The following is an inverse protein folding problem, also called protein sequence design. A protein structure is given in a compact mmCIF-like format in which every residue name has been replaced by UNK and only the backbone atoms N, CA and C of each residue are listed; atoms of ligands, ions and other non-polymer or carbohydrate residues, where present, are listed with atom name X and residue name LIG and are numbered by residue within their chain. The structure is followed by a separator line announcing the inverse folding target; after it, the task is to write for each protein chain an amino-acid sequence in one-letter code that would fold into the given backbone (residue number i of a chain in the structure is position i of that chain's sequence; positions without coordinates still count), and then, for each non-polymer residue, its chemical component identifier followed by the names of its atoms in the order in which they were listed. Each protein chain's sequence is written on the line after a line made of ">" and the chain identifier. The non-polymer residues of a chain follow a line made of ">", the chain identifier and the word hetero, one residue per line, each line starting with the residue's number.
data_IF_687595906389
#
_entry.id   IF_687595906389
#
_cell.length_a   1.000
_cell.length_b   1.000
_cell.length_c   1.000
_cell.angle_alpha   90.00
_cell.angle_beta   90.00
_cell.angle_gamma   90.00
#
_symmetry.space_group_name_H-M   'P 1'
#
loop_
_entity.id
_entity.type
_entity.pdbx_description
1 polymer ?
#
# COMPACT_ATOMS: atom_id res chain seq x y z
N UNK A 1 -30.04 -27.62 17.96
CA UNK A 1 -30.14 -28.87 16.78
C UNK A 1 -30.81 -28.64 15.89
N UNK A 2 -32.07 -28.10 15.80
CA UNK A 2 -32.88 -27.85 15.01
C UNK A 2 -32.38 -26.30 13.72
N UNK A 3 -31.91 -25.50 14.12
CA UNK A 3 -31.23 -24.41 13.41
C UNK A 3 -30.22 -25.04 11.90
N UNK A 4 -29.23 -26.05 12.62
CA UNK A 4 -28.46 -26.71 11.72
C UNK A 4 -28.66 -27.61 10.84
N UNK A 5 -29.73 -28.21 10.61
CA UNK A 5 -30.75 -28.87 9.47
C UNK A 5 -31.34 -27.86 8.20
N UNK A 6 -31.77 -27.02 8.67
CA UNK A 6 -32.07 -26.10 7.63
C UNK A 6 -30.91 -25.13 6.74
N UNK A 7 -29.65 -25.21 7.54
CA UNK A 7 -28.48 -24.54 6.65
C UNK A 7 -28.28 -25.66 5.66
N UNK A 8 -28.23 -27.27 6.17
CA UNK A 8 -28.02 -28.50 5.27
C UNK A 8 -28.53 -28.40 4.12
N UNK A 9 -29.72 -28.51 4.37
CA UNK A 9 -31.33 -28.80 3.55
C UNK A 9 -30.82 -27.79 2.58
N UNK A 10 -30.32 -26.02 2.75
CA UNK A 10 -30.15 -25.08 1.63
C UNK A 10 -29.05 -25.21 0.61
N UNK A 11 -28.14 -25.91 1.51
CA UNK A 11 -26.41 -25.75 0.82
C UNK A 11 -27.13 -27.15 0.07
N UNK A 12 -27.67 -28.61 0.38
CA UNK A 12 -28.31 -29.87 -0.86
C UNK A 12 -28.58 -29.10 -1.80
N UNK A 13 -30.01 -28.36 -1.67
CA UNK A 13 -30.25 -27.51 -2.70
C UNK A 13 -29.71 -26.87 -4.02
N UNK A 14 -29.06 -25.77 -3.36
CA UNK A 14 -28.23 -25.27 -4.17
C UNK A 14 -27.06 -26.28 -5.12
N UNK A 15 -26.90 -27.54 -4.48
CA UNK A 15 -25.72 -28.46 -5.01
C UNK A 15 -26.82 -29.12 -6.24
N UNK A 16 -27.77 -29.18 -5.76
CA UNK A 16 -28.92 -30.04 -6.58
C UNK A 16 -29.23 -29.05 -8.20
N UNK A 17 -29.40 -27.95 -8.17
CA UNK A 17 -29.54 -27.21 -9.17
C UNK A 17 -28.38 -27.40 -10.05
N UNK A 18 -26.88 -27.74 -9.72
CA UNK A 18 -25.62 -28.01 -10.20
C UNK A 18 -25.93 -28.94 -11.21
N UNK A 19 -26.70 -29.76 -10.24
CA UNK A 19 -26.72 -31.28 -12.06
C UNK A 19 -28.16 -31.28 -12.92
N UNK A 20 -28.71 -30.34 -12.56
CA UNK A 20 -29.61 -29.98 -14.05
C UNK A 20 -28.89 -29.26 -14.99
N UNK A 21 -27.95 -29.85 -15.91
CA UNK A 21 -28.08 -29.74 -17.54
C UNK A 21 -29.14 -29.69 -18.12
N UNK A 22 -29.81 -28.61 -18.49
CA UNK A 22 -30.47 -28.68 -19.70
C UNK A 22 -31.22 -27.35 -19.21
N UNK A 23 -31.23 -26.00 -19.43
CA UNK A 23 -32.24 -24.97 -19.59
C UNK A 23 -31.82 -24.11 -20.77
N UNK A 24 -32.83 -23.89 -21.62
CA UNK A 24 -32.83 -23.52 -22.94
C UNK A 24 -31.46 -21.81 -23.20
N UNK A 25 -31.15 -21.98 -24.28
CA UNK A 25 -30.23 -20.62 -24.54
C UNK A 25 -31.15 -19.75 -24.61
N UNK A 26 -30.64 -18.23 -24.14
CA UNK A 26 -31.42 -17.27 -23.68
C UNK A 26 -31.14 -16.52 -25.32
N UNK A 27 -32.50 -16.65 -26.13
CA UNK A 27 -32.55 -16.09 -27.36
C UNK A 27 -34.36 -16.16 -27.18
N UNK A 28 -34.85 -16.64 -26.19
CA UNK A 28 -36.41 -16.71 -26.55
C UNK A 28 -37.33 -16.29 -25.43
N UNK A 29 -37.14 -15.25 -24.58
CA UNK A 29 -37.66 -14.76 -23.17
C UNK A 29 -37.40 -13.06 -23.66
N UNK A 30 -38.37 -12.75 -24.35
CA UNK A 30 -38.47 -11.20 -24.17
C UNK A 30 -38.31 -10.47 -22.92
N UNK A 31 -37.99 -9.54 -23.24
CA UNK A 31 -37.08 -8.37 -22.02
C UNK A 31 -38.08 -7.87 -21.22
N UNK A 32 -39.78 -8.35 -21.23
CA UNK A 32 -40.39 -8.33 -20.32
C UNK A 32 -40.81 -9.26 -19.33
N UNK A 33 -40.61 -10.83 -19.34
CA UNK A 33 -40.66 -11.63 -18.69
C UNK A 33 -39.43 -11.81 -17.75
N UNK A 34 -38.15 -11.24 -17.72
CA UNK A 34 -36.80 -11.16 -16.74
C UNK A 34 -37.97 -10.67 -15.78
N UNK A 35 -37.98 -9.25 -15.90
CA UNK A 35 -38.24 -7.93 -15.22
C UNK A 35 -39.57 -8.41 -14.62
N UNK A 36 -40.34 -9.23 -14.40
CA UNK A 36 -41.10 -9.47 -13.91
C UNK A 36 -41.12 -10.61 -13.02
N UNK A 37 -40.13 -11.48 -13.27
CA UNK A 37 -39.52 -12.10 -12.44
C UNK A 37 -38.74 -11.17 -11.03
N UNK A 38 -37.95 -10.50 -11.68
CA UNK A 38 -36.84 -9.75 -10.39
C UNK A 38 -37.81 -9.19 -9.45
N UNK A 39 -39.08 -8.43 -10.28
CA UNK A 39 -40.03 -7.69 -9.11
C UNK A 39 -40.69 -8.46 -8.24
N UNK A 40 -40.87 -9.88 -8.77
CA UNK A 40 -41.76 -10.67 -8.02
C UNK A 40 -40.80 -11.38 -6.44
N UNK A 41 -39.61 -11.37 -6.85
CA UNK A 41 -38.63 -12.04 -5.92
C UNK A 41 -38.27 -10.63 -5.35
N UNK A 42 -38.45 -9.55 -5.38
CA UNK A 42 -37.73 -8.18 -4.71
C UNK A 42 -38.91 -7.97 -3.86
N UNK A 43 -40.42 -8.10 -4.39
CA UNK A 43 -41.25 -8.34 -3.12
C UNK A 43 -41.92 -8.69 -1.97
N UNK A 44 -41.19 -9.31 -1.48
CA UNK A 44 -41.45 -10.51 -0.64
C UNK A 44 -41.06 -9.23 0.55
N UNK A 45 -41.51 -9.35 1.87
CA UNK A 45 -41.39 -8.21 3.06
C UNK A 45 -40.67 -9.03 3.79
N UNK A 46 -39.19 -8.81 3.62
CA UNK A 46 -38.26 -9.13 4.98
C UNK A 46 -38.17 -8.39 5.72
N UNK A 47 -38.98 -8.69 6.66
CA UNK A 47 -39.17 -8.22 8.38
C UNK A 47 -37.88 -7.45 8.80
N UNK A 48 -37.82 -6.36 9.30
CA UNK A 48 -37.06 -5.53 10.40
C UNK A 48 -36.35 -6.48 10.95
N UNK A 49 -34.94 -6.17 11.23
CA UNK A 49 -33.62 -6.10 12.33
C UNK A 49 -33.11 -7.50 11.52
N UNK A 50 -31.66 -8.34 11.33
CA UNK A 50 -30.83 -8.68 11.43
C UNK A 50 -29.94 -9.08 10.67
N UNK A 51 -29.81 -8.00 9.40
CA UNK A 51 -28.81 -7.69 8.34
C UNK A 51 -27.65 -7.41 8.99
N UNK A 52 -27.26 -7.04 10.13
CA UNK A 52 -25.92 -6.87 10.76
C UNK A 52 -25.19 -7.86 11.14
N UNK A 53 -25.66 -8.39 11.43
CA UNK A 53 -24.97 -10.34 12.04
C UNK A 53 -24.48 -11.14 11.01
N UNK A 54 -25.45 -11.29 10.00
CA UNK A 54 -24.90 -12.13 8.43
C UNK A 54 -24.15 -11.45 7.77
N UNK A 55 -23.71 -10.51 8.05
CA UNK A 55 -22.41 -9.50 6.52
C UNK A 55 -21.29 -10.06 7.32
N UNK A 56 -21.47 -10.54 8.74
CA UNK A 56 -20.03 -10.92 9.34
C UNK A 56 -19.13 -12.10 9.22
N UNK A 57 -20.52 -13.31 8.94
CA UNK A 57 -20.71 -14.73 8.57
C UNK A 57 -20.20 -15.07 7.21
N UNK A 58 -21.02 -14.19 6.07
CA UNK A 58 -19.83 -14.48 4.93
C UNK A 58 -19.09 -14.39 4.04
N UNK A 59 -18.02 -13.44 5.50
CA UNK A 59 -16.68 -13.52 4.51
C UNK A 59 -15.48 -14.73 4.95
N UNK A 60 -16.72 -15.38 5.45
CA UNK A 60 -15.47 -17.05 5.85
C UNK A 60 -15.72 -18.11 4.98
N UNK A 61 -16.28 -17.76 3.74
CA UNK A 61 -16.57 -19.00 3.14
C UNK A 61 -15.76 -18.21 1.52
N UNK A 62 -15.10 -18.99 0.62
CA UNK A 62 -14.36 -19.06 -0.58
C UNK A 62 -15.26 -18.29 -1.66
N UNK A 63 -14.87 -17.03 -1.97
CA UNK A 63 -15.14 -16.74 -3.46
C UNK A 63 -15.56 -15.24 -3.76
N UNK A 64 -14.34 -14.44 -3.67
CA UNK A 64 -14.10 -13.36 -3.93
C UNK A 64 -14.68 -12.75 -5.17
N UNK A 65 -14.85 -13.42 -6.36
CA UNK A 65 -15.42 -12.48 -7.57
C UNK A 65 -17.11 -12.37 -8.06
N UNK A 66 -18.07 -13.26 -7.53
CA UNK A 66 -19.11 -13.08 -7.58
C UNK A 66 -19.86 -11.94 -6.44
N UNK A 67 -19.44 -11.34 -5.63
CA UNK A 67 -19.78 -10.58 -4.55
C UNK A 67 -19.71 -9.24 -5.38
N UNK A 68 -18.64 -8.76 -5.69
CA UNK A 68 -18.53 -7.40 -5.91
C UNK A 68 -19.27 -7.31 -7.44
N UNK A 69 -19.43 -8.00 -7.72
CA UNK A 69 -20.39 -7.92 -9.02
C UNK A 69 -21.92 -7.95 -8.67
N UNK A 70 -22.42 -8.34 -7.93
CA UNK A 70 -24.01 -8.56 -7.13
C UNK A 70 -23.88 -7.51 -6.70
N UNK A 71 -22.98 -6.52 -5.89
CA UNK A 71 -23.10 -5.70 -5.16
C UNK A 71 -23.40 -4.16 -5.88
N UNK A 72 -22.62 -4.61 -7.29
CA UNK A 72 -22.33 -3.35 -8.25
C UNK A 72 -23.63 -3.48 -9.10
N UNK A 73 -24.24 -4.54 -9.24
CA UNK A 73 -25.74 -4.13 -9.59
C UNK A 73 -26.80 -4.25 -9.02
N UNK A 74 -26.94 -4.52 -7.48
CA UNK A 74 -27.43 -3.99 -6.77
C UNK A 74 -27.58 -2.27 -6.50
N UNK A 75 -26.83 -1.86 -6.47
CA UNK A 75 -26.47 -0.12 -6.46
C UNK A 75 -26.62 0.11 -7.75
N UNK A 76 -26.40 -0.33 -8.93
CA UNK A 76 -27.27 0.11 -10.18
C UNK A 76 -28.28 -0.01 -10.62
N UNK A 77 -29.10 -1.05 -10.13
CA UNK A 77 -30.69 -1.75 -10.67
C UNK A 77 -31.49 -0.99 -9.37
N UNK A 78 -30.97 -0.38 -8.44
CA UNK A 78 -31.90 0.20 -6.94
C UNK A 78 -32.54 1.64 -7.96
N UNK A 79 -31.74 2.35 -8.28
CA UNK A 79 -31.95 3.85 -8.61
C UNK A 79 -33.07 4.04 -9.78
N UNK A 80 -32.78 2.50 -11.07
CA UNK A 80 -33.27 1.92 -12.19
C UNK A 80 -35.06 1.83 -11.96
N UNK A 81 -35.10 1.19 -10.75
CA UNK A 81 -36.47 0.56 -10.24
C UNK A 81 -37.25 1.95 -9.59
N UNK A 82 -36.69 2.82 -8.80
CA UNK A 82 -37.34 3.67 -8.14
C UNK A 82 -37.61 4.92 -9.43
N UNK A 83 -37.05 5.11 -10.71
CA UNK A 83 -37.37 5.95 -11.54
C UNK A 83 -38.95 5.03 -12.24
N UNK A 84 -38.73 4.06 -12.52
CA UNK A 84 -39.57 2.91 -13.31
C UNK A 84 -41.25 3.03 -12.26
N UNK A 85 -40.90 3.36 -10.77
CA UNK A 85 -42.47 3.49 -10.06
C UNK A 85 -42.42 4.58 -9.52
N UNK A 86 -42.07 5.66 -10.00
CA UNK A 86 -42.76 7.44 -9.85
C UNK A 86 -42.12 7.52 -8.34
N UNK A 87 -40.88 6.95 -7.88
CA UNK A 87 -41.00 7.11 -6.51
C UNK A 87 -39.14 8.25 -6.32
N UNK A 88 -39.52 8.76 -5.59
CA UNK A 88 -37.88 9.76 -5.18
C UNK A 88 -37.49 8.87 -4.35
N UNK A 89 -36.49 8.38 -5.42
CA UNK A 89 -35.17 7.63 -4.35
C UNK A 89 -34.18 8.55 -4.24
N UNK A 90 -34.00 9.63 -2.58
CA UNK A 90 -33.00 10.43 -2.30
C UNK A 90 -31.64 9.49 -1.93
N UNK A 91 -30.59 8.97 -3.00
CA UNK A 91 -29.32 8.33 -3.34
C UNK A 91 -28.30 9.03 -1.99
N UNK A 92 -28.83 10.14 -1.28
CA UNK A 92 -27.28 11.34 -0.83
C UNK A 92 -27.06 10.74 0.77
N UNK A 93 -28.59 10.12 1.18
CA UNK A 93 -28.06 9.38 2.64
C UNK A 93 -27.78 8.30 3.15
N UNK A 94 -26.46 8.67 2.92
CA UNK A 94 -25.51 7.43 2.69
C UNK A 94 -24.12 7.67 1.64
N UNK A 95 -23.03 7.59 2.38
CA UNK A 95 -21.67 8.78 2.51
C UNK A 95 -21.81 10.17 1.69
N UNK A 96 -21.67 11.13 2.70
CA UNK A 96 -21.39 12.04 2.82
C UNK A 96 -22.11 13.06 3.41
N UNK A 97 -22.10 14.51 4.20
CA UNK A 97 -22.77 15.49 4.63
C UNK A 97 -23.82 15.93 5.42
N UNK A 98 -22.84 16.09 6.75
CA UNK A 98 -23.91 17.05 7.75
C UNK A 98 -23.20 18.11 7.14
N UNK A 99 -23.51 19.14 6.57
CA UNK A 99 -23.61 20.51 6.77
C UNK A 99 -24.45 21.61 6.07
N UNK A 100 -25.11 21.95 6.89
CA UNK A 100 -25.72 23.44 5.97
C UNK A 100 -27.01 23.27 5.15
N UNK A 101 -28.02 23.27 5.71
CA UNK A 101 -29.68 23.99 5.89
C UNK A 101 -29.86 25.08 4.94
N UNK A 102 -31.48 24.63 4.48
CA UNK A 102 -32.49 25.43 3.86
C UNK A 102 -32.35 25.21 2.39
N UNK A 103 -34.03 24.52 1.86
CA UNK A 103 -34.02 24.43 0.79
C UNK A 103 -34.94 25.66 0.81
N UNK A 104 -35.77 26.50 -0.28
CA UNK A 104 -36.43 26.03 -1.90
C UNK A 104 -36.33 26.38 -3.02
N UNK A 105 -37.19 26.36 -4.14
CA UNK A 105 -37.54 24.95 -4.57
C UNK A 105 -37.64 24.87 -5.75
N UNK A 106 -37.00 23.68 -6.70
CA UNK A 106 -37.93 23.02 -7.99
C UNK A 106 -37.90 24.10 -9.15
N UNK A 107 -36.59 23.58 -10.14
CA UNK A 107 -37.05 23.98 -12.29
C UNK A 107 -36.51 22.18 -12.34
N UNK A 108 -37.22 22.52 -13.60
CA UNK A 108 -37.09 20.69 -13.94
C UNK A 108 -35.70 20.72 -15.05
N UNK A 109 -34.79 19.53 -15.41
CA UNK A 109 -34.09 19.23 -15.92
C UNK A 109 -34.39 19.11 -17.62
N UNK A 110 -33.88 19.91 -18.38
CA UNK A 110 -33.83 20.31 -19.96
C UNK A 110 -32.28 19.63 -20.01
N UNK A 111 -32.11 18.88 -21.71
CA UNK A 111 -31.04 18.35 -21.74
C UNK A 111 -30.02 19.25 -22.10
N UNK A 112 -28.63 18.62 -21.95
CA UNK A 112 -27.26 19.13 -21.89
C UNK A 112 -26.69 20.17 -23.99
N UNK A 113 -27.35 21.15 -23.92
CA UNK A 113 -27.17 21.58 -25.31
C UNK A 113 -25.76 22.41 -24.70
N UNK A 114 -24.55 21.45 -25.52
CA UNK A 114 -22.95 22.20 -25.69
C UNK A 114 -23.55 23.87 -26.29
N UNK A 115 -23.58 24.84 -25.56
CA UNK A 115 -23.06 26.15 -26.68
C UNK A 115 -21.78 26.97 -26.06
N UNK A 116 -21.26 26.74 -26.82
CA UNK A 116 -19.51 27.04 -26.36
C UNK A 116 -19.59 29.31 -26.62
N UNK A 117 -19.38 29.67 -25.27
CA UNK A 117 -19.11 31.40 -25.50
C UNK A 117 -17.98 31.36 -25.02
N UNK A 118 -17.31 32.52 -25.74
CA UNK A 118 -16.10 32.66 -24.91
C UNK A 118 -15.89 33.74 -24.25
N UNK A 119 -15.00 33.03 -23.27
CA UNK A 119 -14.68 33.64 -21.80
C UNK A 119 -14.64 35.00 -21.89
N UNK A 120 -14.47 36.10 -21.05
CA UNK A 120 -14.42 37.44 -20.79
C UNK A 120 -12.56 37.48 -20.23
N UNK A 121 -12.04 38.42 -20.91
CA UNK A 121 -10.21 38.81 -20.88
C UNK A 121 -10.29 38.87 -18.82
N UNK A 122 -9.55 37.64 -18.64
CA UNK A 122 -9.36 37.57 -16.79
C UNK A 122 -7.61 37.81 -17.21
N UNK A 123 -6.96 38.30 -16.75
CA UNK A 123 -5.31 38.67 -16.40
C UNK A 123 -4.80 37.84 -15.82
N UNK A 124 -3.30 37.65 -16.45
CA UNK A 124 -2.18 36.18 -16.08
C UNK A 124 -2.54 35.86 -14.82
N UNK A 125 -2.84 34.01 -15.14
CA UNK A 125 -3.06 33.22 -13.32
C UNK A 125 -1.39 33.99 -12.88
N UNK A 126 -1.62 34.27 -11.72
CA UNK A 126 -0.98 34.27 -10.99
C UNK A 126 -0.40 32.66 -10.97
N UNK A 127 1.13 31.75 -10.46
CA UNK A 127 1.57 31.25 -10.69
C UNK A 127 0.59 30.49 -9.28
N UNK A 128 -0.01 29.66 -8.95
CA UNK A 128 -0.56 29.05 -7.76
C UNK A 128 0.51 28.47 -7.27
N UNK A 129 0.75 28.62 -5.95
CA UNK A 129 1.61 28.06 -4.85
C UNK A 129 1.17 26.78 -4.74
N UNK A 130 2.16 25.70 -5.14
CA UNK A 130 1.64 24.49 -4.90
C UNK A 130 0.98 23.93 -3.92
N UNK A 131 0.12 23.22 -4.32
CA UNK A 131 -1.04 22.73 -2.57
C UNK A 131 0.28 22.20 -1.37
N UNK A 132 -0.38 22.33 -0.07
CA UNK A 132 0.68 21.78 0.29
C UNK A 132 0.12 20.58 1.14
N UNK A 133 1.31 19.49 0.60
CA UNK A 133 0.50 18.13 1.24
C UNK A 133 0.38 18.11 2.61
N UNK A 134 -0.34 17.26 2.89
CA UNK A 134 -0.78 17.36 4.21
C UNK A 134 0.69 16.59 5.09
N UNK A 135 1.09 17.20 5.95
CA UNK A 135 2.11 17.23 6.78
C UNK A 135 2.73 15.57 7.63
N UNK A 136 2.78 14.95 6.64
CA UNK A 136 3.45 13.01 7.19
C UNK A 136 4.52 13.39 7.98
N UNK A 137 5.49 14.43 8.28
CA UNK A 137 6.35 14.30 9.35
C UNK A 137 5.63 14.29 10.79
N UNK A 138 4.61 14.53 11.47
CA UNK A 138 3.98 14.57 12.39
C UNK A 138 3.69 13.00 12.61
N UNK A 139 4.09 11.88 12.97
CA UNK A 139 3.98 10.69 13.11
C UNK A 139 4.08 10.68 14.63
N UNK A 140 3.45 9.89 15.50
CA UNK A 140 3.24 9.51 16.39
C UNK A 140 5.35 9.55 17.25
N UNK A 141 5.35 9.99 18.50
CA UNK A 141 6.92 9.84 18.56
C UNK A 141 6.76 8.81 19.56
N UNK A 142 7.54 8.33 19.78
CA UNK A 142 8.14 6.98 20.80
C UNK A 142 9.27 7.16 21.24
N UNK A 143 9.59 6.88 22.62
CA UNK A 143 10.91 6.90 22.83
C UNK A 143 11.72 5.75 22.50
N UNK A 144 12.79 5.76 22.12
CA UNK A 144 13.81 4.89 21.46
C UNK A 144 13.61 3.17 22.35
N UNK A 145 14.01 3.53 24.29
CA UNK A 145 13.47 2.92 25.20
C UNK A 145 12.66 2.33 25.20
N UNK A 146 11.35 2.40 24.55
CA UNK A 146 9.90 1.75 24.22
C UNK A 146 10.05 0.70 23.32
N UNK A 147 10.78 0.49 21.86
CA UNK A 147 10.51 -0.71 21.40
C UNK A 147 11.95 -1.38 21.32
N UNK A 148 11.68 -2.92 21.38
CA UNK A 148 12.73 -3.83 21.14
C UNK A 148 13.14 -3.53 20.01
N UNK A 149 14.99 -4.22 20.35
CA UNK A 149 15.45 -3.88 18.79
C UNK A 149 15.94 -5.14 18.27
N UNK A 150 15.80 -5.11 16.93
CA UNK A 150 16.15 -6.39 16.17
C UNK A 150 18.02 -6.39 16.10
N UNK A 151 18.56 -7.55 16.18
CA UNK A 151 20.24 -7.83 15.48
C UNK A 151 19.39 -8.33 14.21
N UNK A 152 20.62 -8.42 13.05
CA UNK A 152 20.22 -9.13 11.95
C UNK A 152 19.85 -10.95 11.74
N UNK A 153 20.42 -11.20 12.76
CA UNK A 153 20.25 -12.88 13.39
C UNK A 153 18.65 -12.96 13.54
N UNK A 154 18.26 -12.01 14.11
CA UNK A 154 16.81 -12.09 14.64
C UNK A 154 15.82 -11.86 13.46
N UNK A 155 16.33 -10.43 12.74
CA UNK A 155 15.72 -9.87 11.45
C UNK A 155 15.55 -11.26 10.32
N UNK A 156 16.90 -12.06 10.09
CA UNK A 156 16.36 -13.26 9.46
C UNK A 156 15.84 -14.33 9.80
N UNK A 157 15.54 -14.53 11.34
CA UNK A 157 15.06 -15.66 11.61
C UNK A 157 13.68 -14.91 11.61
N UNK A 158 13.06 -13.94 11.66
CA UNK A 158 11.54 -13.32 12.04
C UNK A 158 11.05 -13.70 10.73
N UNK A 159 11.73 -13.05 9.52
CA UNK A 159 11.74 -13.29 7.88
C UNK A 159 11.22 -14.17 7.75
N UNK A 160 12.27 -15.30 8.05
CA UNK A 160 11.88 -17.00 7.47
C UNK A 160 10.84 -16.98 8.51
N UNK A 161 10.68 -16.75 9.72
CA UNK A 161 8.94 -17.63 10.46
C UNK A 161 7.67 -17.03 9.72
N UNK A 162 8.05 -15.64 9.16
CA UNK A 162 6.66 -15.00 8.43
C UNK A 162 6.63 -16.03 6.96
N UNK A 163 7.60 -16.22 6.82
CA UNK A 163 7.40 -17.10 5.03
C UNK A 163 6.88 -19.04 5.69
N UNK A 164 7.40 -19.45 6.63
CA UNK A 164 7.21 -20.89 7.03
C UNK A 164 5.81 -20.43 7.52
N UNK A 165 5.34 -19.84 8.85
CA UNK A 165 4.83 -20.05 9.24
C UNK A 165 3.57 -19.55 9.47
N UNK A 166 3.36 -18.21 8.82
CA UNK A 166 2.14 -17.29 8.43
C UNK A 166 2.13 -17.39 6.75
N UNK A 167 2.50 -17.89 6.10
CA UNK A 167 2.93 -17.84 4.98
C UNK A 167 2.57 -16.74 3.91
N UNK A 168 3.58 -15.68 4.48
CA UNK A 168 3.45 -14.50 4.28
C UNK A 168 4.36 -14.50 3.23
N UNK A 169 4.77 -14.71 1.88
CA UNK A 169 5.67 -14.53 1.07
C UNK A 169 6.79 -13.05 1.07
N UNK A 170 8.17 -12.94 0.70
CA UNK A 170 8.82 -11.68 0.61
C UNK A 170 8.41 -10.55 -0.15
N UNK A 171 7.82 -11.38 -1.13
CA UNK A 171 7.46 -10.31 -2.45
C UNK A 171 6.37 -9.14 -1.08
N UNK A 172 5.43 -9.94 -0.31
CA UNK A 172 4.52 -8.93 0.39
C UNK A 172 4.96 -7.77 1.32
N UNK A 173 5.82 -8.24 2.14
CA UNK A 173 6.73 -7.41 2.67
C UNK A 173 7.67 -6.68 2.36
N UNK A 174 8.55 -6.89 0.81
CA UNK A 174 9.04 -5.44 0.25
C UNK A 174 7.93 -4.59 -0.95
N UNK A 175 7.13 -5.26 -0.58
CA UNK A 175 5.83 -4.18 -1.60
C UNK A 175 5.24 -3.27 -0.33
N UNK A 176 5.07 -3.46 0.92
CA UNK A 176 4.94 -2.95 2.06
C UNK A 176 6.33 -2.13 2.33
N UNK A 177 6.73 -2.64 2.29
CA UNK A 177 8.62 -1.71 2.54
C UNK A 177 8.60 -0.61 1.89
N UNK A 178 8.71 -1.15 0.26
CA UNK A 178 8.63 0.17 -0.55
C UNK A 178 7.58 1.44 -0.78
N UNK A 179 6.44 0.86 -0.33
CA UNK A 179 5.49 1.67 -0.08
C UNK A 179 5.91 3.00 0.66
N UNK A 180 6.17 2.28 1.66
CA UNK A 180 6.53 3.24 3.48
C UNK A 180 7.74 4.22 2.89
N UNK A 181 9.04 3.31 2.43
CA UNK A 181 10.05 4.21 2.32
C UNK A 181 9.62 5.59 1.15
N UNK A 182 8.74 5.48 -0.04
CA UNK A 182 8.39 6.04 -1.08
C UNK A 182 7.68 7.30 -0.57
N UNK A 183 7.15 7.51 0.58
CA UNK A 183 6.39 8.16 0.95
C UNK A 183 7.13 9.27 1.58
N UNK A 184 8.13 8.71 2.01
CA UNK A 184 9.54 9.82 2.98
C UNK A 184 9.77 10.53 1.60
N UNK A 185 10.14 10.03 0.37
CA UNK A 185 11.11 10.50 -0.77
C UNK A 185 9.81 11.83 -1.59
N UNK A 186 9.99 13.07 -1.04
CA UNK A 186 9.41 14.23 -1.17
C UNK A 186 10.17 14.72 -2.09
N UNK A 187 10.17 14.83 -3.65
CA UNK A 187 10.70 15.46 -4.49
C UNK A 187 11.21 14.49 -5.78
N UNK A 188 11.99 14.87 -6.72
CA UNK A 188 12.10 14.27 -7.59
C UNK A 188 13.67 13.32 -7.20
N UNK A 189 13.32 12.42 -6.79
CA UNK A 189 14.52 10.80 -6.29
C UNK A 189 15.10 9.87 -6.98
N UNK A 190 16.06 9.93 -6.80
CA UNK A 190 17.29 9.12 -6.86
C UNK A 190 17.48 7.78 -6.54
N UNK A 191 16.95 7.05 -7.00
CA UNK A 191 17.02 5.40 -6.01
C UNK A 191 18.42 4.48 -6.39
N UNK A 192 19.67 4.37 -5.31
CA UNK A 192 20.77 3.39 -5.87
C UNK A 192 20.15 2.24 -4.49
N UNK A 193 19.94 1.22 -5.77
CA UNK A 193 19.76 0.04 -5.50
C UNK A 193 21.45 -0.81 -5.20
N UNK A 194 21.65 -2.10 -4.18
CA UNK A 194 22.54 -2.83 -4.05
C UNK A 194 21.80 -4.51 -4.51
N UNK A 195 22.28 -5.03 -4.31
CA UNK A 195 22.00 -6.64 -4.80
C UNK A 195 21.30 -7.52 -4.68
N UNK A 196 20.86 -6.91 -3.16
CA UNK A 196 19.66 -7.94 -1.95
C UNK A 196 18.25 -7.02 -1.72
N UNK A 197 18.00 -7.84 -1.04
CA UNK A 197 16.50 -7.80 -0.83
C UNK A 197 16.15 -5.99 -0.29
N UNK A 198 17.44 -5.32 0.15
CA UNK A 198 17.24 -3.79 0.35
C UNK A 198 17.44 -2.75 -0.96
N UNK A 199 17.81 -3.62 -1.75
CA UNK A 199 18.02 -3.39 -3.49
C UNK A 199 16.60 -3.45 -3.79
N UNK A 200 15.65 -4.66 -3.16
CA UNK A 200 14.43 -5.08 -3.98
C UNK A 200 13.32 -3.91 -3.29
N UNK A 201 13.82 -3.18 -2.32
CA UNK A 201 13.04 -3.17 -1.47
C UNK A 201 12.98 -1.19 -1.98
N UNK A 202 14.07 -0.55 -2.74
CA UNK A 202 14.49 0.37 -3.44
C UNK A 202 13.59 0.61 -4.59
N UNK A 203 13.74 -0.79 -5.39
CA UNK A 203 13.19 -1.07 -6.29
C UNK A 203 11.37 -0.73 -6.42
N UNK A 204 11.27 -1.68 -5.59
CA UNK A 204 9.34 -1.11 -5.14
C UNK A 204 9.04 -0.15 -4.83
N UNK A 205 9.96 0.65 -4.14
CA UNK A 205 9.77 2.23 -3.49
C UNK A 205 9.66 3.02 -5.19
N UNK A 206 11.12 2.73 -5.81
CA UNK A 206 11.20 3.26 -7.47
C UNK A 206 9.96 3.16 -8.12
N UNK A 207 9.52 1.93 -8.19
CA UNK A 207 8.07 1.84 -9.04
C UNK A 207 6.88 2.79 -8.39
N UNK A 208 6.44 2.89 -7.08
CA UNK A 208 5.70 4.07 -6.42
C UNK A 208 6.03 5.28 -6.86
N UNK A 209 7.10 5.79 -6.84
CA UNK A 209 7.92 7.38 -7.22
C UNK A 209 7.52 7.25 -8.62
N UNK A 210 7.52 6.17 -9.71
CA UNK A 210 7.46 6.78 -10.60
C UNK A 210 5.95 6.55 -11.31
N UNK A 211 5.04 6.19 -10.24
CA UNK A 211 3.45 6.24 -10.62
C UNK A 211 3.24 7.91 -10.33
N UNK A 212 4.06 8.06 -8.99
CA UNK A 212 3.81 9.68 -8.51
C UNK A 212 4.45 10.77 -9.69
N UNK A 213 4.80 10.45 -10.25
CA UNK A 213 5.53 11.22 -11.70
C UNK A 213 6.94 12.01 -10.23
N UNK A 214 7.85 11.22 -9.54
CA UNK A 214 8.52 12.05 -9.01
C UNK A 214 9.75 11.10 -8.96
N UNK A 215 10.15 10.01 -9.77
CA UNK A 215 11.40 9.53 -10.09
C UNK A 215 12.07 9.81 -10.57
N UNK A 216 13.35 10.04 -10.34
CA UNK A 216 14.68 10.79 -11.38
C UNK A 216 14.92 9.69 -11.73
N UNK A 217 15.53 8.81 -11.15
CA UNK A 217 16.57 7.64 -12.03
C UNK A 217 16.43 6.60 -11.05
N UNK A 218 16.74 5.35 -11.39
CA UNK A 218 17.37 4.08 -10.70
C UNK A 218 18.60 3.43 -11.21
N UNK A 219 19.52 3.19 -10.48
CA UNK A 219 20.32 2.69 -10.50
C UNK A 219 20.44 1.42 -9.56
N UNK A 220 21.36 0.10 -10.18
CA UNK A 220 21.88 -1.13 -9.63
C UNK A 220 23.45 -0.94 -9.66
N UNK A 221 23.82 -1.36 -8.51
CA UNK A 221 24.85 -2.05 -8.61
C UNK A 221 25.34 -3.00 -9.33
N UNK A 222 24.38 -4.41 -9.20
CA UNK A 222 24.51 -5.18 -10.23
C UNK A 222 22.90 -5.34 -10.78
N UNK A 223 22.31 -5.22 -12.04
CA UNK A 223 21.23 -5.44 -12.31
C UNK A 223 20.76 -6.97 -12.51
N UNK A 224 21.99 -8.07 -12.80
CA UNK A 224 21.61 -9.23 -13.06
C UNK A 224 22.00 -10.27 -11.93
N UNK A 225 22.55 -9.45 -10.68
CA UNK A 225 22.59 -10.29 -9.50
C UNK A 225 21.21 -9.78 -8.64
N UNK A 226 20.06 -9.58 -9.17
CA UNK A 226 19.09 -9.94 -8.69
C UNK A 226 18.25 -11.21 -8.74
N UNK A 227 17.60 -11.54 -7.65
CA UNK A 227 17.36 -12.79 -7.26
C UNK A 227 15.90 -12.95 -6.47
N UNK A 228 15.24 -13.93 -6.51
CA UNK A 228 13.68 -13.94 -6.18
C UNK A 228 12.93 -12.62 -5.93
N UNK A 229 12.40 -12.03 -4.87
CA UNK A 229 11.38 -10.88 -4.66
C UNK A 229 11.92 -9.41 -5.78
N UNK A 230 13.48 -9.00 -5.33
CA UNK A 230 14.18 -8.09 -6.18
C UNK A 230 13.84 -8.56 -7.81
N UNK A 231 14.35 -9.46 -7.64
CA UNK A 231 14.11 -9.94 -9.45
C UNK A 231 12.83 -9.60 -10.14
N UNK A 232 11.57 -9.29 -9.36
CA UNK A 232 10.27 -9.71 -9.72
C UNK A 232 9.85 -7.89 -9.61
N UNK A 233 10.81 -7.31 -8.75
CA UNK A 233 10.71 -5.71 -9.05
C UNK A 233 11.05 -5.12 -10.17
N UNK A 234 12.32 -5.83 -9.69
CA UNK A 234 13.02 -4.74 -11.13
C UNK A 234 12.44 -5.16 -12.38
N UNK A 235 11.98 -6.62 -12.65
CA UNK A 235 11.35 -6.89 -14.02
C UNK A 235 10.21 -6.03 -14.18
N UNK A 236 9.02 -5.94 -12.89
CA UNK A 236 8.00 -5.07 -13.20
C UNK A 236 7.93 -3.58 -13.81
N UNK A 237 9.34 -3.03 -12.76
CA UNK A 237 10.07 -1.36 -13.29
C UNK A 237 10.27 -1.24 -14.34
N UNK A 238 11.08 -2.78 -15.07
CA UNK A 238 11.20 -2.10 -16.55
C UNK A 238 9.85 -2.00 -17.45
N UNK A 239 9.07 -3.22 -17.44
CA UNK A 239 8.02 -3.30 -17.88
C UNK A 239 6.99 -2.01 -17.40
N UNK A 240 7.30 -0.83 -16.37
CA UNK A 240 6.35 -0.09 -16.55
C UNK A 240 7.27 1.00 -17.46
N UNK A 241 8.41 1.04 -17.86
CA UNK A 241 8.91 1.74 -18.82
C UNK A 241 10.39 2.44 -18.03
N UNK A 242 10.55 2.03 -17.27
CA UNK A 242 11.91 2.87 -15.99
C UNK A 242 13.31 1.72 -16.21
N UNK A 243 14.13 2.45 -16.76
CA UNK A 243 15.58 1.71 -17.42
C UNK A 243 16.14 2.12 -15.44
N UNK A 244 16.70 0.49 -15.08
CA UNK A 244 17.52 0.64 -14.13
C UNK A 244 18.87 0.67 -15.03
N UNK A 245 19.73 1.67 -14.65
CA UNK A 245 21.09 2.04 -14.66
C UNK A 245 21.91 1.35 -13.89
N UNK A 246 23.40 1.20 -14.82
CA UNK A 246 24.59 0.59 -14.12
C UNK A 246 25.07 2.14 -13.15
N UNK A 247 25.19 3.31 -13.89
CA UNK A 247 25.73 4.42 -13.14
C UNK A 247 24.93 5.21 -12.65
N UNK A 248 25.25 6.24 -11.49
CA UNK A 248 24.86 7.11 -11.22
C UNK A 248 24.65 8.64 -11.51
N UNK A 249 23.47 9.45 -11.56
CA UNK A 249 23.54 10.56 -11.96
C UNK A 249 22.76 11.36 -11.22
N UNK A 250 23.49 11.84 -10.35
CA UNK A 250 22.60 12.84 -8.63
C UNK A 250 22.16 13.73 -9.35
N UNK A 251 22.36 14.41 -10.14
CA UNK A 251 22.18 15.91 -10.73
C UNK A 251 20.87 16.13 -10.85
N UNK A 252 20.32 17.18 -10.21
CA UNK A 252 18.69 17.38 -10.63
C UNK A 252 17.69 16.26 -9.99
N UNK A 253 18.19 15.54 -9.04
CA UNK A 253 17.43 15.21 -7.94
C UNK A 253 17.14 15.84 -6.99
N UNK A 254 16.33 16.01 -5.86
CA UNK A 254 16.11 16.54 -4.69
C UNK A 254 15.89 15.32 -3.63
N UNK A 255 15.69 14.06 -3.77
CA UNK A 255 16.19 13.53 -2.89
C UNK A 255 17.26 12.05 -3.81
N UNK A 256 17.77 11.54 -2.57
CA UNK A 256 18.75 10.43 -2.64
C UNK A 256 18.08 9.07 -1.78
N UNK A 257 17.80 8.28 -2.49
CA UNK A 257 17.15 7.04 -1.71
C UNK A 257 18.24 5.80 -1.45
N UNK A 258 19.19 5.68 -0.45
CA UNK A 258 20.21 4.69 -0.15
C UNK A 258 19.77 3.38 0.13
N UNK A 259 19.31 2.57 -0.93
CA UNK A 259 18.72 1.24 -1.08
C UNK A 259 20.12 0.29 -1.22
N UNK A 260 21.09 0.23 -1.06
CA UNK A 260 22.54 -0.11 -1.33
C UNK A 260 22.68 -1.46 -0.37
N UNK A 261 22.62 -1.14 0.90
CA UNK A 261 22.78 -2.20 1.81
C UNK A 261 21.97 -2.29 3.01
N UNK A 262 21.43 -3.43 3.52
CA UNK A 262 21.06 -3.83 4.76
C UNK A 262 21.20 -4.25 5.53
N UNK A 263 20.67 -4.99 6.49
CA UNK A 263 20.87 -5.73 7.51
C UNK A 263 21.80 -7.30 7.58
N UNK A 264 22.53 -7.58 6.23
CA UNK A 264 23.36 -8.63 5.63
C UNK A 264 24.74 -7.89 5.21
N UNK A 265 25.15 -6.49 5.54
CA UNK A 265 26.37 -5.96 5.49
C UNK A 265 27.57 -6.65 6.86
N UNK A 266 28.15 -6.96 6.16
CA UNK A 266 29.61 -7.88 7.07
C UNK A 266 30.71 -7.17 6.78
N UNK A 267 30.54 -7.01 5.56
CA UNK A 267 32.65 -6.03 5.36
C UNK A 267 32.10 -4.54 5.41
N UNK A 268 33.64 -3.68 4.88
CA UNK A 268 33.44 -2.74 4.71
C UNK A 268 33.06 -2.45 3.51
N UNK A 269 31.96 -1.35 3.05
CA UNK A 269 32.06 -1.07 1.17
C UNK A 269 33.18 -1.18 0.46
N UNK A 270 33.21 -1.54 -0.70
CA UNK A 270 34.17 -1.71 -1.48
C UNK A 270 33.86 -1.55 -3.04
N UNK A 271 34.87 -0.76 -3.89
CA UNK A 271 34.81 -0.54 -5.53
C UNK A 271 33.55 0.10 -5.35
N UNK A 272 32.57 -0.36 -6.69
CA UNK A 272 31.59 0.31 -6.92
C UNK A 272 30.91 1.26 -6.13
N UNK A 273 30.27 0.22 -4.68
CA UNK A 273 29.42 0.73 -3.24
C UNK A 273 30.34 1.46 -2.49
N UNK A 274 31.54 1.41 -2.24
CA UNK A 274 31.91 2.11 -1.95
C UNK A 274 31.94 3.30 -2.85
N UNK A 275 32.52 3.84 -4.18
CA UNK A 275 31.98 5.27 -4.56
C UNK A 275 30.69 5.62 -4.47
N UNK A 276 30.04 5.07 -4.41
CA UNK A 276 28.33 5.50 -4.52
C UNK A 276 28.10 6.52 -2.95
N UNK A 277 28.41 5.59 -2.24
CA UNK A 277 28.22 5.92 -0.79
C UNK A 277 29.30 7.14 -0.46
N UNK A 278 30.41 7.11 -1.07
CA UNK A 278 31.37 8.60 -1.49
C UNK A 278 30.18 9.62 -2.23
N UNK A 279 30.07 9.21 -3.34
CA UNK A 279 28.96 9.95 -4.19
C UNK A 279 28.15 10.44 -3.78
N UNK A 280 27.37 9.64 -2.55
CA UNK A 280 25.74 10.14 -1.49
C UNK A 280 26.45 11.36 -0.70
N UNK A 281 27.58 11.02 -0.13
CA UNK A 281 28.05 11.89 1.11
C UNK A 281 28.16 13.13 0.99
N UNK A 282 29.28 13.08 -0.85
CA UNK A 282 29.80 14.40 -1.32
C UNK A 282 28.71 15.15 -1.76
N UNK A 283 27.10 14.80 -1.97
CA UNK A 283 25.73 15.47 -2.54
C UNK A 283 25.52 16.18 -1.71
N UNK A 284 24.78 17.31 -2.49
CA UNK A 284 23.52 18.18 -1.37
C UNK A 284 22.29 17.88 -1.33
N UNK A 285 22.39 17.23 -1.83
CA UNK A 285 20.99 16.50 -1.75
C UNK A 285 20.64 15.70 -0.08
N UNK A 286 18.95 15.87 -0.14
CA UNK A 286 18.74 15.11 0.76
C UNK A 286 18.55 13.30 0.85
N UNK A 287 19.44 13.10 1.75
CA UNK A 287 19.24 11.87 2.06
C UNK A 287 18.35 10.90 2.54
N UNK A 288 17.73 9.65 2.34
CA UNK A 288 16.97 9.10 2.67
C UNK A 288 17.02 7.20 2.87
N UNK A 289 17.66 6.84 3.91
CA UNK A 289 18.01 5.12 3.72
C UNK A 289 16.91 4.44 4.01
N UNK A 290 17.14 3.14 3.11
CA UNK A 290 15.89 2.23 3.30
C UNK A 290 16.73 1.33 4.09
N UNK A 291 16.01 1.26 5.67
CA UNK A 291 16.34 0.21 6.95
C UNK A 291 17.45 0.54 7.45
N UNK A 292 18.44 0.56 6.92
CA UNK A 292 19.87 0.83 7.49
C UNK A 292 20.58 1.95 6.81
N UNK A 293 21.16 3.19 7.23
CA UNK A 293 22.31 3.66 6.12
C UNK A 293 23.64 2.65 5.96
N UNK A 294 23.65 2.69 4.60
CA UNK A 294 24.44 1.58 3.81
C UNK A 294 26.17 1.84 4.42
N UNK A 295 26.64 1.03 4.89
CA UNK A 295 27.93 1.01 5.85
C UNK A 295 28.12 0.46 6.83
N UNK A 296 26.66 0.84 7.82
CA UNK A 296 26.35 1.04 9.27
C UNK A 296 26.27 -0.96 9.52
N UNK A 297 26.76 -1.39 10.25
CA UNK A 297 26.45 -2.55 11.14
C UNK A 297 25.24 -2.42 11.94
N UNK A 298 24.82 -3.53 11.53
CA UNK A 298 23.03 -3.03 12.12
C UNK A 298 23.04 -4.11 13.44
N UNK A 299 23.93 -4.15 13.93
CA UNK A 299 23.59 -5.32 15.39
C UNK A 299 24.45 -3.90 16.39
N UNK A 300 25.57 -3.39 16.15
CA UNK A 300 26.57 -2.53 16.76
C UNK A 300 26.37 -1.29 16.73
N UNK A 301 25.69 -0.87 15.52
CA UNK A 301 26.31 0.42 14.92
C UNK A 301 27.24 1.26 14.50
N UNK A 302 28.68 0.05 14.72
CA UNK A 302 29.34 0.18 13.76
C UNK A 302 29.87 1.24 12.26
N UNK A 303 29.72 2.15 11.98
CA UNK A 303 30.03 2.59 10.61
C UNK A 303 31.53 2.34 10.12
N UNK A 304 31.26 1.56 8.86
CA UNK A 304 32.04 0.80 8.64
C UNK A 304 32.56 1.90 6.95
N UNK A 305 33.85 2.40 6.66
CA UNK A 305 34.42 3.57 6.12
C UNK A 305 34.00 2.61 4.69
N UNK A 306 32.88 3.20 3.56
CA UNK A 306 32.68 4.45 3.82
C UNK A 306 30.97 3.92 4.10
N UNK A 307 30.55 4.79 5.13
CA UNK A 307 29.01 4.98 5.76
C UNK A 307 28.14 5.76 4.95
N UNK A 308 27.11 5.41 4.62
CA UNK A 308 26.01 7.08 4.25
C UNK A 308 25.68 7.76 5.66
N UNK A 309 25.68 8.95 5.49
CA UNK A 309 25.27 9.96 6.52
C UNK A 309 23.70 10.02 5.95
N UNK A 310 22.66 9.42 6.34
CA UNK A 310 21.30 9.92 6.03
C UNK A 310 20.52 10.98 7.19
N UNK A 311 19.82 11.81 6.38
CA UNK A 311 19.03 13.23 7.18
C UNK A 311 18.06 12.20 7.63
N UNK A 312 17.17 10.79 7.11
CA UNK A 312 16.12 10.56 7.73
C UNK A 312 16.71 8.57 7.32
N UNK A 313 16.17 7.60 8.21
CA UNK A 313 16.06 6.17 7.64
C UNK A 313 14.76 5.91 7.92
N UNK A 314 14.70 5.23 7.14
CA UNK A 314 12.74 4.50 7.41
C UNK A 314 13.18 3.30 7.66
N UNK A 315 13.23 2.67 8.80
CA UNK A 315 13.56 1.05 9.20
C UNK A 315 12.44 0.20 9.53
N UNK A 316 12.41 -0.72 8.64
CA UNK A 316 11.35 -1.92 7.99
C UNK A 316 10.80 -2.44 9.66
N UNK A 317 9.29 -2.80 9.98
CA UNK A 317 8.94 -3.43 11.08
C UNK A 317 9.61 -3.05 12.19
N UNK A 318 10.93 -3.42 12.63
CA UNK A 318 11.50 -3.12 14.50
C UNK A 318 12.64 -2.39 13.70
N UNK A 319 13.52 -1.36 14.12
CA UNK A 319 14.32 -0.56 14.93
C UNK A 319 15.62 -1.81 14.99
N UNK A 320 16.70 -1.91 13.87
CA UNK A 320 17.69 -2.23 14.04
C UNK A 320 18.76 -1.80 15.08
N UNK A 321 19.36 -2.59 16.24
CA UNK A 321 20.19 -2.22 17.36
C UNK A 321 20.83 -1.31 16.81
N UNK A 322 22.22 -1.29 15.79
CA UNK A 322 22.78 -0.34 15.44
C UNK A 322 22.19 0.80 15.03
N UNK A 323 21.10 1.21 14.80
CA UNK A 323 20.78 2.36 14.41
C UNK A 323 20.72 3.67 15.49
N UNK A 324 20.92 3.02 16.93
CA UNK A 324 20.57 3.48 18.16
C UNK A 324 21.79 3.17 18.95
N UNK A 325 23.05 2.62 18.64
CA UNK A 325 23.87 2.09 19.21
C UNK A 325 25.23 2.78 18.44
N UNK A 326 26.18 3.23 19.30
CA UNK A 326 27.67 3.26 18.36
C UNK A 326 27.76 4.62 17.60
N UNK A 327 28.08 4.62 16.65
CA UNK A 327 27.84 5.69 15.35
C UNK A 327 26.61 5.59 14.82
N UNK A 328 25.87 4.79 14.93
CA UNK A 328 24.32 4.99 14.47
C UNK A 328 23.57 5.88 14.66
N UNK A 329 23.49 6.62 15.37
CA UNK A 329 22.39 7.74 15.29
C UNK A 329 23.03 9.45 15.29
N UNK A 330 24.73 8.77 14.40
CA UNK A 330 25.19 10.13 13.64
C UNK A 330 24.56 10.04 12.35
N UNK A 331 24.70 8.25 11.72
CA UNK A 331 24.75 8.52 10.31
C UNK A 331 23.14 8.09 9.81
N UNK A 332 21.83 7.84 10.67
CA UNK A 332 20.52 7.37 10.91
C UNK A 332 19.70 8.85 10.57
N UNK A 333 20.17 9.88 11.19
CA UNK A 333 19.16 11.05 10.78
C UNK A 333 18.27 10.75 11.85
N UNK A 334 16.80 11.17 11.15
CA UNK A 334 15.24 10.68 12.03
C UNK A 334 15.18 9.48 11.73
N UNK A 335 14.54 9.08 12.74
CA UNK A 335 14.54 7.28 12.28
C UNK A 335 13.03 7.16 12.42
N UNK A 336 12.32 6.49 11.41
CA UNK A 336 10.96 5.86 11.15
C UNK A 336 10.99 4.16 11.13
N UNK A 337 10.06 4.03 12.40
CA UNK A 337 9.93 2.89 12.54
C UNK A 337 8.37 2.32 11.46
N UNK A 338 8.47 1.70 10.40
CA UNK A 338 7.25 1.37 9.17
C UNK A 338 6.61 0.35 9.63
N UNK A 339 5.73 -0.05 9.73
CA UNK A 339 4.80 -1.27 9.46
C UNK A 339 5.06 -1.92 8.00
N UNK A 340 5.49 -3.28 8.07
CA UNK A 340 5.27 -3.71 6.85
C UNK A 340 4.65 -5.09 6.91
N UNK A 341 3.96 -5.39 7.91
CA UNK A 341 2.98 -6.38 8.06
C UNK A 341 3.23 -8.01 8.82
N UNK A 342 4.26 -7.25 9.87
CA UNK A 342 4.72 -8.33 9.96
C UNK A 342 4.19 -8.76 11.29
N UNK A 343 3.74 -10.14 11.67
CA UNK A 343 2.97 -10.69 12.74
C UNK A 343 3.51 -10.39 13.90
N UNK A 344 2.99 -10.20 15.02
CA UNK A 344 3.70 -10.10 16.15
C UNK A 344 4.13 -10.93 16.85
N UNK A 345 3.52 -12.17 16.63
CA UNK A 345 3.77 -13.45 17.35
C UNK A 345 5.12 -14.12 16.22
N UNK A 346 5.50 -13.24 15.26
CA UNK A 346 6.92 -13.63 14.43
C UNK A 346 8.01 -12.99 15.38
N UNK A 347 7.89 -11.82 16.00
CA UNK A 347 9.18 -10.99 16.96
C UNK A 347 8.91 -11.67 18.79
N UNK A 348 7.53 -12.33 18.94
CA UNK A 348 7.80 -13.24 19.99
C UNK A 348 8.36 -14.43 20.49
N UNK A 349 8.49 -14.56 18.68
CA UNK A 349 8.85 -16.24 18.37
C UNK A 349 10.34 -16.31 18.61
N UNK A 350 11.44 -15.04 18.50
CA UNK A 350 12.56 -14.87 18.73
C UNK A 350 13.00 -14.22 20.10
N UNK A 351 12.15 -14.28 20.87
CA UNK A 351 11.88 -13.77 22.37
C UNK A 351 11.89 -11.99 22.63
N UNK A 352 11.09 -11.54 21.30
CA UNK A 352 11.06 -9.96 21.39
C UNK A 352 9.57 -9.66 21.85
N UNK A 353 9.34 -9.22 22.95
CA UNK A 353 8.36 -8.39 23.22
C UNK A 353 7.72 -7.14 22.87
N UNK A 354 7.31 -7.15 21.65
CA UNK A 354 6.25 -6.28 20.95
C UNK A 354 4.50 -6.07 21.65
N UNK A 355 4.71 -4.54 21.61
CA UNK A 355 3.05 -4.40 22.16
C UNK A 355 2.34 -4.25 20.91
N UNK A 356 1.24 -4.90 20.99
CA UNK A 356 0.75 -5.42 19.90
C UNK A 356 -0.61 -4.34 19.59
N UNK A 357 -0.08 -2.84 20.14
CA UNK A 357 -0.74 -1.62 19.69
C UNK A 357 0.19 -0.65 19.47
N UNK A 358 1.55 -1.12 18.39
CA UNK A 358 2.69 -0.59 18.14
C UNK A 358 1.80 0.42 16.82
N UNK A 359 1.02 -0.35 16.09
CA UNK A 359 1.13 0.58 14.60
C UNK A 359 -0.81 0.24 14.86
N UNK A 360 -1.54 0.50 16.02
CA UNK A 360 -3.14 0.45 15.95
C UNK A 360 -3.60 1.82 14.89
N UNK A 361 -2.92 2.90 15.45
CA UNK A 361 -3.53 3.76 14.68
C UNK A 361 -3.00 4.81 13.47
N UNK A 362 -1.15 4.36 13.51
CA UNK A 362 -0.54 5.05 12.42
C UNK A 362 0.39 3.59 11.90
N UNK A 363 0.65 3.43 10.70
CA UNK A 363 1.44 2.38 9.82
C UNK A 363 3.06 2.86 10.35
N UNK A 364 3.20 4.33 10.61
CA UNK A 364 4.36 4.41 11.20
C UNK A 364 4.83 5.27 12.05
N UNK A 365 5.67 5.17 12.58
CA UNK A 365 6.01 5.98 14.32
C UNK A 365 7.32 6.39 13.96
N UNK A 366 7.90 7.41 14.72
CA UNK A 366 9.18 8.12 14.56
C UNK A 366 9.63 7.74 16.44
N UNK A 367 11.14 7.80 16.14
CA UNK A 367 11.91 7.22 17.43
C UNK A 367 12.22 8.83 17.97
#
# INVERSE_FOLDING_TARGET
>A
MVEHEAVLDVVQDVHRVRHRRQAPRPTDLGRAGLLDQLIHSLAQPVGHLDLLGQIQHLQLVQELVDVAHAIAAGVFLRPLVAVLLGQDLNLYTGIFKHCYSRSPPYQPFYGWSLECQPAPSRGRPERRKPAVLPNHSQGPRILSTSLPTLTSAQAAEVDRLVAERFAIPVEWLMEAAGWQIARHCRGRTAVLCGKGNNGGDGLAAARHLSRWGRLHLVAALDRSAFEGAAAREAEALERSGVTIRSEIELGGADVLLDAIFGTGLSRPPEGKAADWIEAINASQQRVIAADLPSGLEADNGRALNPTVRAQLTVTLGLPKAGLLAMDGPAHAGEIWVADIGIPTEAYEAVGLKVQGTLFAVEDQVRL
#
